data_IF_157187557895
#
_entry.id   IF_157187557895
#
_cell.length_a   1.000
_cell.length_b   1.000
_cell.length_c   1.000
_cell.angle_alpha   90.00
_cell.angle_beta   90.00
_cell.angle_gamma   90.00
#
_symmetry.space_group_name_H-M   'P 1'
#
loop_
_entity.id
_entity.type
_entity.pdbx_description
1 polymer ?
#
# COMPACT_ATOMS: atom_id res chain seq x y z
N UNK A 1 -0.62 1.87 -2.30
CA UNK A 1 -0.61 1.05 -3.94
C UNK A 1 -0.88 -0.19 -3.88
N UNK A 2 -0.64 -1.06 -4.80
CA UNK A 2 -1.23 -2.41 -5.18
C UNK A 2 -0.52 -2.93 -3.81
N UNK A 3 0.52 -2.87 -3.47
CA UNK A 3 1.63 -3.53 -2.20
C UNK A 3 0.84 -3.76 -1.25
N UNK A 4 -0.05 -2.71 -0.81
CA UNK A 4 -0.51 -2.97 0.51
C UNK A 4 -1.13 -3.93 0.86
N UNK A 5 -0.91 -4.18 2.16
CA UNK A 5 -1.68 -5.77 3.10
C UNK A 5 -3.61 -5.89 2.35
N UNK A 6 -4.39 -6.98 1.78
CA UNK A 6 -5.37 -6.92 1.83
C UNK A 6 -6.19 -6.98 3.50
N UNK A 7 -5.33 -7.53 3.99
CA UNK A 7 -5.49 -7.44 5.50
C UNK A 7 -6.09 -5.91 6.12
N UNK A 8 -5.27 -4.87 5.67
CA UNK A 8 -4.83 -3.13 5.88
C UNK A 8 -6.04 -2.79 4.84
N UNK A 9 -6.66 -3.24 3.89
CA UNK A 9 -7.30 -2.91 2.83
C UNK A 9 -8.91 -3.03 4.18
N UNK A 10 -9.01 -4.06 4.45
CA UNK A 10 -10.18 -4.96 4.61
C UNK A 10 -10.55 -3.83 5.99
N UNK A 11 -9.24 -3.73 6.98
CA UNK A 11 -9.68 -3.24 8.14
C UNK A 11 -10.13 -1.17 8.37
N UNK A 12 -9.28 -1.12 7.27
CA UNK A 12 -9.76 0.50 6.57
C UNK A 12 -11.36 0.70 6.17
N UNK A 13 -11.38 -0.11 4.95
CA UNK A 13 -12.75 -0.41 4.79
C UNK A 13 -14.12 -0.34 5.56
N UNK A 14 -13.49 -1.75 6.78
CA UNK A 14 -14.61 -1.61 7.73
C UNK A 14 -14.86 -0.44 8.38
N UNK A 15 -13.92 0.55 8.52
CA UNK A 15 -13.97 1.55 9.52
C UNK A 15 -14.16 2.72 8.89
N UNK A 16 -14.85 2.56 7.42
CA UNK A 16 -15.34 3.45 6.57
C UNK A 16 -14.59 4.53 6.10
N UNK A 17 -13.61 4.18 6.05
CA UNK A 17 -11.96 5.39 5.73
C UNK A 17 -11.88 5.42 4.33
N UNK A 18 -12.29 6.61 3.54
CA UNK A 18 -11.88 6.33 1.88
C UNK A 18 -10.67 5.90 1.57
N UNK A 19 -10.12 4.98 0.73
CA UNK A 19 -9.31 4.19 0.33
C UNK A 19 -8.69 4.96 -1.34
N UNK A 20 -7.76 5.47 -1.48
CA UNK A 20 -7.10 5.60 -2.65
C UNK A 20 -6.05 4.33 -2.92
N UNK A 21 -6.26 4.12 -4.58
CA UNK A 21 -5.10 3.35 -4.80
C UNK A 21 -4.55 4.62 -6.03
N UNK A 22 -3.16 4.38 -6.01
CA UNK A 22 -2.34 4.78 -6.85
C UNK A 22 -1.10 4.07 -7.15
N UNK A 23 -0.63 4.67 -8.16
CA UNK A 23 0.48 3.53 -8.93
C UNK A 23 1.40 3.69 -8.13
N UNK A 24 3.04 2.68 -8.13
CA UNK A 24 3.87 2.50 -7.15
C UNK A 24 4.91 4.04 -7.18
N UNK A 25 5.17 4.57 -6.45
CA UNK A 25 5.81 5.36 -6.28
C UNK A 25 5.68 6.66 -5.56
N UNK A 26 6.14 7.34 -4.49
CA UNK A 26 5.62 8.39 -4.01
C UNK A 26 5.00 9.96 -4.25
N UNK A 27 5.49 9.82 -5.95
CA UNK A 27 5.04 11.33 -6.51
C UNK A 27 3.09 10.67 -7.14
N UNK A 28 3.01 9.40 -7.03
CA UNK A 28 1.67 9.55 -7.47
C UNK A 28 0.94 9.22 -6.20
N UNK A 29 1.61 8.60 -4.96
CA UNK A 29 0.88 8.35 -3.62
C UNK A 29 0.60 9.59 -3.34
N UNK A 30 1.49 10.96 -3.21
CA UNK A 30 1.76 12.18 -2.89
C UNK A 30 0.08 12.80 -3.50
N UNK A 31 0.17 13.10 -5.05
CA UNK A 31 -0.74 13.56 -5.69
C UNK A 31 -2.09 12.47 -5.73
N UNK A 32 -2.20 11.84 -5.03
CA UNK A 32 -3.35 11.18 -5.08
C UNK A 32 -4.17 11.33 -3.59
N UNK A 33 -3.26 11.55 -2.84
CA UNK A 33 -3.63 11.89 -1.15
C UNK A 33 -4.10 13.56 -1.25
N UNK A 34 -3.63 14.36 -2.27
CA UNK A 34 -4.66 15.77 -2.17
C UNK A 34 -5.35 15.70 -2.77
N UNK A 35 -6.31 14.23 -3.30
CA UNK A 35 -7.60 14.37 -3.74
C UNK A 35 -8.49 14.64 -2.42
N UNK A 36 -8.10 14.45 -1.04
CA UNK A 36 -8.13 14.74 0.27
C UNK A 36 -8.19 15.51 1.36
N UNK A 37 -8.60 16.13 1.71
CA UNK A 37 -8.64 17.49 3.09
C UNK A 37 -7.81 16.84 3.79
N UNK A 38 -7.78 15.74 4.72
CA UNK A 38 -6.25 15.14 5.17
C UNK A 38 -6.16 13.96 4.13
N UNK A 39 -5.06 13.36 3.93
CA UNK A 39 -4.13 12.68 2.62
C UNK A 39 -3.16 12.07 3.29
N UNK A 40 -3.56 10.72 4.18
CA UNK A 40 -2.34 9.23 4.32
C UNK A 40 -2.35 8.56 3.41
N UNK A 41 -0.60 8.79 3.39
CA UNK A 41 0.17 7.98 2.56
C UNK A 41 0.94 7.47 2.90
N UNK A 42 1.21 5.89 2.59
CA UNK A 42 2.31 4.86 3.08
C UNK A 42 2.32 3.88 2.01
N UNK A 43 3.58 3.83 1.70
CA UNK A 43 4.25 2.51 0.73
C UNK A 43 4.34 1.28 1.60
N UNK A 44 4.28 0.32 1.66
CA UNK A 44 4.67 -0.29 2.34
C UNK A 44 5.99 -1.00 2.83
N UNK A 45 6.97 -0.42 2.22
CA UNK A 45 8.25 -0.26 2.23
C UNK A 45 8.53 0.36 3.30
N UNK A 46 7.49 1.36 4.08
CA UNK A 46 7.96 2.64 4.85
C UNK A 46 8.07 3.93 4.67
N UNK A 47 7.89 4.56 2.97
CA UNK A 47 7.71 5.91 2.96
C UNK A 47 6.31 6.16 2.62
N UNK A 48 6.29 7.62 3.67
CA UNK A 48 4.75 8.12 3.44
C UNK A 48 4.88 9.73 4.54
N UNK A 49 3.83 9.68 4.28
CA UNK A 49 3.40 11.35 5.42
C UNK A 49 2.27 11.53 5.05
N UNK A 50 1.80 12.17 6.08
CA UNK A 50 0.25 12.70 6.09
C UNK A 50 0.17 14.31 5.85
N UNK A 51 -0.75 14.36 4.54
CA UNK A 51 -0.87 15.98 4.33
C UNK A 51 -2.44 16.36 4.63
N UNK A 52 -2.37 17.52 5.06
CA UNK A 52 -3.63 18.71 5.25
C UNK A 52 -3.52 20.02 4.43
N UNK A 53 -4.67 20.06 3.88
CA UNK A 53 -5.07 20.70 3.24
C UNK A 53 -4.91 22.41 3.84
N UNK A 54 -4.90 23.56 3.74
CA UNK A 54 -4.79 24.67 3.97
C UNK A 54 -5.71 25.06 4.99
N UNK A 55 -6.93 24.90 3.90
CA UNK A 55 -8.29 25.29 4.51
C UNK A 55 -8.91 24.47 5.68
N UNK A 56 -8.64 23.05 5.64
CA UNK A 56 -8.93 22.70 7.36
C UNK A 56 -8.02 23.22 8.54
N UNK A 57 -6.41 23.48 7.92
CA UNK A 57 -5.65 24.03 9.17
C UNK A 57 -5.98 25.30 9.86
N UNK A 58 -6.82 26.18 8.44
CA UNK A 58 -7.40 27.33 9.10
C UNK A 58 -8.65 27.55 9.88
N UNK A 59 -9.20 26.18 9.31
CA UNK A 59 -10.74 26.45 10.47
C UNK A 59 -10.31 25.65 11.63
N UNK A 60 -9.13 24.80 12.05
CA UNK A 60 -9.03 24.48 13.10
C UNK A 60 -8.55 25.50 14.06
N UNK A 61 -7.35 26.48 13.88
CA UNK A 61 -6.59 27.65 14.14
C UNK A 61 -7.88 28.34 14.88
N UNK A 62 -9.03 28.48 14.03
CA UNK A 62 -10.36 29.81 13.84
C UNK A 62 -10.86 28.22 15.44
N UNK A 63 -11.11 27.49 15.10
CA UNK A 63 -12.23 26.12 16.58
C UNK A 63 -11.34 26.25 17.58
N UNK A 64 -9.59 26.31 17.52
CA UNK A 64 -8.97 26.61 18.89
C UNK A 64 -9.56 27.49 19.98
N UNK A 65 -9.29 28.90 19.35
CA UNK A 65 -9.74 29.87 19.64
C UNK A 65 -11.16 30.14 20.20
N UNK A 66 -12.21 29.75 19.49
CA UNK A 66 -13.30 29.74 19.45
C UNK A 66 -14.37 28.48 20.50
N UNK A 67 -13.83 27.34 20.42
CA UNK A 67 -14.62 26.94 21.41
C UNK A 67 -14.40 26.40 22.77
N UNK A 68 -14.90 26.70 23.61
CA UNK A 68 -14.99 26.21 25.20
C UNK A 68 -14.87 24.85 25.53
N UNK A 69 -15.76 23.85 25.01
CA UNK A 69 -15.57 22.80 25.34
C UNK A 69 -14.07 21.89 25.59
N UNK A 70 -13.80 21.76 26.82
CA UNK A 70 -12.28 21.66 26.77
C UNK A 70 -11.46 20.08 26.25
N UNK A 71 -12.77 19.27 25.77
CA UNK A 71 -12.00 17.85 24.61
C UNK A 71 -11.72 18.32 23.63
N UNK A 72 -13.15 19.46 22.76
CA UNK A 72 -12.65 20.03 21.50
C UNK A 72 -11.31 20.33 21.58
N UNK A 73 -10.95 21.31 22.56
CA UNK A 73 -9.86 22.30 22.74
C UNK A 73 -8.83 21.45 22.17
N UNK A 74 -8.75 20.26 22.85
CA UNK A 74 -7.68 19.40 23.09
C UNK A 74 -7.55 18.75 22.08
N UNK A 75 -8.46 18.33 21.45
CA UNK A 75 -8.65 17.42 20.12
C UNK A 75 -7.74 18.30 19.39
N UNK A 76 -8.68 19.56 18.88
CA UNK A 76 -8.25 20.61 17.94
C UNK A 76 -6.43 20.83 17.79
N UNK A 77 -6.11 20.96 19.48
CA UNK A 77 -4.77 21.83 19.66
C UNK A 77 -3.45 20.25 19.62
N UNK A 78 -4.04 19.26 19.85
CA UNK A 78 -3.60 17.63 19.23
C UNK A 78 -3.22 17.95 17.80
N UNK A 79 -4.75 18.16 16.86
CA UNK A 79 -4.25 17.65 14.90
C UNK A 79 -3.74 18.82 14.80
N UNK A 80 -3.49 20.24 15.40
CA UNK A 80 -2.59 20.91 15.02
C UNK A 80 -1.18 20.40 15.40
N UNK A 81 -0.87 20.23 16.77
CA UNK A 81 0.84 19.69 16.92
C UNK A 81 0.91 18.65 15.83
N UNK A 82 0.17 17.43 15.24
CA UNK A 82 0.45 16.72 14.91
C UNK A 82 0.36 17.21 13.20
N UNK A 83 0.21 18.34 12.64
CA UNK A 83 0.25 18.92 11.28
C UNK A 83 1.62 19.93 11.62
N UNK A 84 2.15 20.16 12.56
CA UNK A 84 3.56 20.50 12.67
C UNK A 84 4.49 20.11 12.86
N UNK A 85 4.32 18.77 13.89
CA UNK A 85 5.21 17.34 13.52
C UNK A 85 5.51 16.72 12.24
N UNK A 86 4.50 16.67 11.62
CA UNK A 86 4.49 15.73 10.22
C UNK A 86 5.24 16.22 9.13
N UNK A 87 5.91 16.05 8.43
CA UNK A 87 6.52 16.60 7.41
C UNK A 87 5.99 16.60 6.18
N UNK A 88 5.39 17.58 5.91
CA UNK A 88 4.41 17.78 4.39
C UNK A 88 4.96 18.11 3.42
N UNK A 89 6.15 18.05 2.98
CA UNK A 89 6.53 18.02 1.93
C UNK A 89 7.06 16.89 1.55
N UNK A 90 7.77 16.01 1.98
CA UNK A 90 8.40 14.59 1.94
C UNK A 90 7.73 13.57 2.81
N UNK A 91 8.04 12.05 2.45
CA UNK A 91 8.52 11.32 3.69
C UNK A 91 9.41 11.43 4.92
N UNK A 92 9.44 11.46 6.30
CA UNK A 92 10.61 11.63 7.03
C UNK A 92 10.69 10.46 8.12
N UNK A 93 11.88 10.10 8.33
CA UNK A 93 11.40 8.61 9.11
C UNK A 93 11.00 9.18 10.41
N UNK A 94 12.16 10.38 10.81
CA UNK A 94 12.52 10.91 12.67
C UNK A 94 10.74 11.56 13.14
N UNK A 95 10.32 12.31 11.60
CA UNK A 95 8.89 12.76 12.15
C UNK A 95 8.09 11.65 12.18
N UNK A 96 7.69 10.41 10.98
CA UNK A 96 7.15 9.46 11.43
C UNK A 96 7.21 8.43 12.49
N UNK A 97 8.65 8.59 12.97
CA UNK A 97 9.06 7.66 14.41
C UNK A 97 8.28 8.42 15.47
N UNK A 98 8.39 9.95 15.66
CA UNK A 98 7.95 10.49 16.77
C UNK A 98 6.43 10.91 16.96
N UNK A 99 6.01 10.98 15.35
CA UNK A 99 4.41 11.02 15.30
C UNK A 99 3.56 10.04 16.05
N UNK A 100 4.27 8.41 15.43
CA UNK A 100 3.89 6.94 15.66
C UNK A 100 3.90 6.79 17.71
N UNK A 101 5.15 7.60 18.15
CA UNK A 101 5.40 7.24 19.54
C UNK A 101 4.51 7.88 20.33
N UNK A 102 3.89 9.32 19.90
CA UNK A 102 2.62 10.47 20.21
C UNK A 102 1.37 9.12 19.99
N UNK A 103 1.61 8.81 19.35
CA UNK A 103 -0.10 8.03 18.58
C UNK A 103 -0.52 6.83 19.81
N UNK A 104 0.88 5.98 19.97
CA UNK A 104 0.72 5.03 20.81
C UNK A 104 0.91 5.53 22.68
N UNK A 105 1.35 6.83 22.99
CA UNK A 105 1.60 7.07 23.82
C UNK A 105 -0.25 7.87 24.54
N UNK A 106 -0.85 8.22 23.70
CA UNK A 106 -2.54 8.87 23.80
C UNK A 106 -3.62 8.19 23.69
N UNK A 107 -2.73 6.88 23.06
CA UNK A 107 -4.04 5.67 22.92
C UNK A 107 -3.62 4.56 24.17
N UNK A 108 -2.47 4.82 24.52
CA UNK A 108 -1.96 3.46 25.71
C UNK A 108 -2.30 2.19 25.10
N UNK A 109 -1.24 2.44 23.90
CA UNK A 109 -1.07 1.09 23.33
C UNK A 109 0.46 0.77 23.35
N UNK A 110 0.34 -1.00 23.74
CA UNK A 110 1.91 -1.31 23.31
C UNK A 110 1.65 -1.32 22.00
N UNK A 111 2.96 -1.73 21.05
CA UNK A 111 3.35 -2.44 19.99
C UNK A 111 2.54 -3.72 19.66
N UNK A 112 2.25 -4.39 20.45
CA UNK A 112 2.16 -5.12 20.46
C UNK A 112 0.11 -5.78 20.14
N UNK A 113 -0.74 -4.35 21.06
CA UNK A 113 -1.59 -3.81 20.72
C UNK A 113 -1.88 -3.56 19.23
N UNK A 114 -0.84 -2.48 18.63
CA UNK A 114 -0.95 -2.10 17.92
C UNK A 114 -0.90 -3.00 16.27
N UNK A 115 0.22 -3.79 16.57
CA UNK A 115 0.06 -4.74 15.74
C UNK A 115 -0.73 -5.56 15.60
N UNK A 116 -1.74 -5.44 16.57
CA UNK A 116 -2.98 -6.31 16.60
C UNK A 116 -4.57 -6.04 16.04
N UNK A 117 -4.43 -4.66 15.91
CA UNK A 117 -5.66 -4.24 15.38
C UNK A 117 -6.15 -4.67 13.84
N UNK A 118 -5.12 -5.41 13.23
CA UNK A 118 -5.82 -6.27 12.10
C UNK A 118 -4.92 -7.35 11.62
N UNK A 119 -4.84 -8.43 10.76
CA UNK A 119 -3.97 -9.45 10.73
C UNK A 119 -4.02 -9.27 9.27
N UNK A 120 -2.48 -9.12 8.88
CA UNK A 120 -1.99 -9.39 7.27
C UNK A 120 -2.52 -11.04 6.92
N UNK A 121 -2.53 -10.69 5.45
CA UNK A 121 -2.62 -11.97 4.60
C UNK A 121 -1.37 -12.52 4.53
N UNK A 122 -0.93 -13.45 4.48
CA UNK A 122 0.86 -13.77 4.67
C UNK A 122 0.49 -13.42 2.65
N UNK A 123 2.09 -13.35 2.71
CA UNK A 123 1.90 -12.40 0.84
C UNK A 123 3.47 -12.81 0.57
N UNK A 124 3.57 -12.31 -0.40
CA UNK A 124 4.78 -12.67 -0.82
C UNK A 124 5.13 -11.98 -2.70
N UNK A 125 6.20 -11.72 -2.15
CA UNK A 125 7.02 -10.45 -3.65
C UNK A 125 8.05 -11.39 -4.17
N UNK A 126 8.20 -11.51 -5.31
CA UNK A 126 9.48 -11.65 -6.28
C UNK A 126 9.34 -11.26 -7.44
N UNK A 127 10.28 -11.29 -8.49
CA UNK A 127 10.61 -10.87 -9.30
C UNK A 127 11.22 -11.40 -10.50
N UNK A 128 10.46 -11.56 -11.91
CA UNK A 128 10.62 -12.54 -12.84
C UNK A 128 11.62 -11.46 -13.77
N UNK A 129 13.10 -12.16 -14.05
CA UNK A 129 13.20 -11.30 -15.82
C UNK A 129 12.74 -11.67 -16.58
N UNK A 130 13.35 -10.76 -17.75
CA UNK A 130 12.16 -10.41 -18.82
C UNK A 130 12.83 -9.56 -19.52
N UNK A 131 12.54 -10.29 -21.46
CA UNK A 131 13.65 -9.56 -22.35
C UNK A 131 13.46 -8.14 -22.22
N UNK A 132 12.27 -7.76 -22.22
CA UNK A 132 11.77 -6.54 -22.32
C UNK A 132 10.22 -5.75 -21.44
N UNK A 133 10.51 -5.06 -20.67
CA UNK A 133 9.83 -4.52 -19.35
C UNK A 133 8.89 -3.85 -20.27
N UNK A 134 8.47 -3.40 -21.44
CA UNK A 134 7.68 -2.85 -22.36
C UNK A 134 6.59 -3.72 -22.62
N UNK A 135 6.49 -5.03 -22.90
CA UNK A 135 5.93 -6.15 -23.04
C UNK A 135 4.27 -6.00 -21.99
N UNK A 136 4.72 -5.58 -20.90
CA UNK A 136 3.83 -6.11 -19.74
C UNK A 136 3.23 -4.47 -19.59
N UNK A 137 1.76 -4.17 -19.87
CA UNK A 137 1.14 -3.23 -19.29
C UNK A 137 0.17 -3.40 -18.34
N UNK A 138 -0.25 -2.44 -17.88
CA UNK A 138 -0.77 -2.73 -16.26
C UNK A 138 -2.09 -1.62 -16.47
N UNK A 139 -3.38 -1.97 -15.53
CA UNK A 139 -3.84 -0.54 -15.34
C UNK A 139 -2.88 0.49 -14.77
N UNK A 140 -3.89 2.15 -14.34
CA UNK A 140 -2.79 3.15 -13.92
C UNK A 140 -2.37 2.96 -12.82
N UNK A 141 -3.07 2.24 -11.67
CA UNK A 141 -3.16 1.90 -10.49
C UNK A 141 -2.02 0.95 -9.73
N UNK A 142 -1.31 0.17 -11.38
CA UNK A 142 -1.06 -1.21 -11.71
C UNK A 142 -1.46 -2.38 -10.60
N UNK A 143 -2.61 -2.36 -10.68
CA UNK A 143 -3.64 -3.56 -9.62
C UNK A 143 -3.27 -4.52 -10.65
N UNK A 144 -3.72 -4.35 -12.02
CA UNK A 144 -4.49 -5.36 -13.18
C UNK A 144 -3.47 -5.24 -14.04
N UNK A 145 -2.94 -6.85 -14.84
CA UNK A 145 -2.37 -7.10 -16.48
C UNK A 145 -3.42 -6.58 -17.01
N UNK A 146 -3.04 -5.90 -18.11
CA UNK A 146 -3.30 -5.68 -19.47
C UNK A 146 -3.03 -6.41 -20.71
N UNK A 147 -1.80 -6.11 -20.72
CA UNK A 147 -1.13 -6.93 -21.78
C UNK A 147 0.35 -7.88 -20.97
N UNK A 148 0.61 -8.86 -21.81
CA UNK A 148 0.10 -9.74 -22.54
C UNK A 148 -1.50 -9.99 -22.26
N UNK A 149 -2.01 -10.52 -23.12
CA UNK A 149 -3.58 -10.96 -23.24
C UNK A 149 -3.59 -12.31 -22.31
N UNK A 150 -2.45 -13.30 -22.87
CA UNK A 150 -2.20 -14.31 -22.18
C UNK A 150 -2.05 -14.70 -20.46
N UNK A 151 -0.68 -13.15 -20.70
CA UNK A 151 -0.52 -13.52 -18.95
C UNK A 151 -1.23 -12.56 -18.16
N UNK A 152 -2.67 -11.63 -18.89
CA UNK A 152 -3.55 -11.03 -17.71
C UNK A 152 -4.66 -12.50 -17.72
N UNK A 153 -5.06 -13.22 -18.50
CA UNK A 153 -5.94 -14.41 -18.32
C UNK A 153 -5.28 -15.64 -17.61
N UNK A 154 -3.89 -15.53 -17.63
CA UNK A 154 -3.84 -16.82 -16.94
C UNK A 154 -3.42 -15.96 -15.00
N UNK A 155 -3.09 -15.10 -15.03
CA UNK A 155 -2.76 -14.20 -13.80
C UNK A 155 -4.88 -14.09 -13.10
N UNK A 156 -5.45 -13.78 -13.57
CA UNK A 156 -7.11 -13.66 -13.43
C UNK A 156 -7.00 -15.28 -12.97
N UNK A 157 -7.00 -16.14 -13.92
CA UNK A 157 -7.44 -17.73 -13.88
C UNK A 157 -6.95 -18.36 -12.35
N UNK A 158 -5.47 -17.87 -12.15
CA UNK A 158 -4.48 -18.53 -10.68
C UNK A 158 -5.41 -17.35 -9.84
N UNK A 159 -5.45 -16.37 -9.70
CA UNK A 159 -6.16 -16.04 -8.49
C UNK A 159 -7.57 -16.16 -8.64
N UNK A 160 -8.53 -16.62 -9.32
CA UNK A 160 -9.83 -17.12 -8.84
C UNK A 160 -10.09 -18.59 -8.53
N UNK A 161 -8.38 -19.12 -8.84
CA UNK A 161 -8.48 -20.55 -8.33
C UNK A 161 -7.81 -21.00 -6.32
N UNK A 162 -7.09 -19.61 -6.21
CA UNK A 162 -6.19 -19.34 -5.09
C UNK A 162 -7.26 -19.49 -3.54
N UNK A 163 -8.66 -18.48 -4.35
CA UNK A 163 -9.54 -19.00 -3.50
C UNK A 163 -9.96 -17.63 -2.75
N UNK A 164 -10.65 -17.62 -1.75
CA UNK A 164 -11.34 -16.34 -1.25
C UNK A 164 -10.28 -15.84 -0.65
N UNK A 165 -10.68 -14.16 -0.87
CA UNK A 165 -9.40 -13.39 -0.73
C UNK A 165 -7.83 -12.97 -0.99
N UNK A 166 -7.66 -14.55 -2.02
CA UNK A 166 -6.51 -14.33 -2.89
C UNK A 166 -6.63 -13.46 -3.69
N UNK A 167 -5.21 -12.80 -3.71
CA UNK A 167 -4.96 -11.62 -4.94
C UNK A 167 -3.63 -11.49 -5.65
N UNK A 168 -3.65 -11.32 -6.73
CA UNK A 168 -2.06 -11.29 -7.02
C UNK A 168 -2.20 -10.35 -8.36
N UNK A 169 -0.94 -9.57 -8.41
CA UNK A 169 -0.68 -8.63 -9.68
C UNK A 169 0.80 -8.72 -10.06
N UNK A 170 0.65 -8.15 -11.09
CA UNK A 170 1.97 -8.57 -11.76
C UNK A 170 2.41 -7.06 -12.61
N UNK A 171 3.44 -6.56 -12.21
CA UNK A 171 3.97 -5.14 -12.92
C UNK A 171 5.51 -5.30 -13.47
N UNK A 172 5.71 -4.40 -14.63
CA UNK A 172 6.92 -3.96 -15.37
C UNK A 172 7.98 -3.65 -14.02
N UNK A 173 8.81 -3.64 -13.70
CA UNK A 173 10.17 -2.66 -12.96
C UNK A 173 10.47 -1.66 -13.15
N UNK A 174 10.70 -0.60 -12.50
CA UNK A 174 10.70 1.26 -13.33
C UNK A 174 12.13 1.23 -13.81
N UNK A 175 13.10 0.19 -13.66
CA UNK A 175 14.65 0.45 -13.85
C UNK A 175 15.09 -0.69 -14.26
N UNK A 176 14.60 -2.08 -14.27
CA UNK A 176 15.13 -3.35 -14.88
C UNK A 176 14.39 -4.25 -15.75
N UNK A 177 14.88 -4.62 -16.88
CA UNK A 177 13.98 -5.71 -17.41
C UNK A 177 13.39 -6.92 -17.07
N UNK A 178 12.60 -6.37 -15.99
CA UNK A 178 11.78 -7.67 -14.82
C UNK A 178 10.30 -7.25 -14.80
N UNK A 179 9.90 -8.14 -14.16
CA UNK A 179 7.98 -7.91 -13.86
C UNK A 179 8.21 -8.63 -12.40
N UNK A 180 7.89 -7.63 -11.50
CA UNK A 180 7.29 -7.73 -10.17
C UNK A 180 5.99 -8.51 -9.97
N UNK A 181 6.28 -9.62 -9.27
CA UNK A 181 5.09 -10.33 -8.70
C UNK A 181 4.81 -10.58 -7.37
N UNK A 182 3.72 -10.12 -7.01
CA UNK A 182 3.19 -9.85 -5.64
C UNK A 182 2.12 -11.16 -5.81
N UNK A 183 1.57 -12.02 -4.36
CA UNK A 183 0.77 -12.75 -4.56
C UNK A 183 0.22 -12.51 -2.77
N UNK A 184 -0.83 -12.21 -2.44
CA UNK A 184 -1.24 -12.81 -1.24
C UNK A 184 -2.64 -13.46 -1.38
N UNK A 185 -2.59 -14.67 -0.30
CA UNK A 185 -3.29 -15.62 0.36
C UNK A 185 -3.70 -15.93 1.78
N UNK A 186 -5.22 -16.81 1.74
CA UNK A 186 -5.50 -17.14 3.03
C UNK A 186 -4.09 -17.56 3.79
N UNK A 187 -3.37 -18.44 3.22
CA UNK A 187 -2.27 -19.12 4.00
C UNK A 187 -1.19 -18.94 3.66
N UNK A 188 0.06 -19.23 4.50
CA UNK A 188 1.35 -18.92 3.89
C UNK A 188 1.54 -20.14 2.51
N UNK A 189 0.51 -21.16 2.54
CA UNK A 189 1.15 -22.43 2.01
C UNK A 189 0.39 -21.66 0.47
N UNK A 190 -0.96 -21.21 0.53
CA UNK A 190 -1.00 -21.01 -1.08
C UNK A 190 -1.14 -19.14 -1.07
N UNK A 191 -0.01 -18.55 -0.48
CA UNK A 191 0.34 -17.27 -1.00
C UNK A 191 1.83 -18.07 -1.93
N UNK A 192 3.10 -19.18 -1.24
CA UNK A 192 3.71 -19.26 -1.77
C UNK A 192 3.08 -19.88 -3.01
N UNK A 193 2.24 -20.83 -3.12
CA UNK A 193 1.82 -21.55 -4.46
C UNK A 193 1.63 -20.22 -5.54
N UNK A 194 0.73 -19.65 -5.43
CA UNK A 194 0.04 -18.42 -5.88
C UNK A 194 1.41 -17.12 -6.65
N UNK A 195 2.17 -16.89 -5.59
CA UNK A 195 3.29 -16.81 -6.21
C UNK A 195 4.25 -16.98 -6.99
N UNK A 196 4.57 -18.52 -6.69
CA UNK A 196 5.28 -19.36 -7.77
C UNK A 196 4.53 -19.71 -9.11
N UNK A 197 3.34 -19.69 -9.25
CA UNK A 197 2.41 -20.37 -9.97
C UNK A 197 2.56 -18.65 -11.38
N UNK A 198 2.09 -17.75 -10.60
CA UNK A 198 2.18 -16.22 -11.55
C UNK A 198 3.66 -15.90 -11.71
N UNK A 199 4.65 -16.11 -10.85
CA UNK A 199 5.88 -16.06 -11.80
C UNK A 199 5.93 -16.98 -13.21
N UNK A 200 5.69 -18.61 -12.89
CA UNK A 200 6.11 -19.00 -14.11
C UNK A 200 5.45 -18.36 -15.39
N UNK A 201 3.82 -17.82 -14.94
CA UNK A 201 3.03 -17.48 -16.03
C UNK A 201 3.55 -16.48 -16.36
N UNK A 202 4.33 -15.69 -16.07
CA UNK A 202 5.02 -13.98 -16.15
C UNK A 202 6.23 -14.45 -17.15
N UNK A 203 6.96 -15.49 -16.82
CA UNK A 203 7.85 -16.30 -17.67
C UNK A 203 7.45 -16.62 -18.81
N UNK A 204 6.18 -17.83 -18.71
CA UNK A 204 5.87 -18.55 -20.15
C UNK A 204 5.40 -17.32 -21.43
N UNK A 205 4.95 -15.87 -20.38
CA UNK A 205 3.98 -14.93 -21.28
C UNK A 205 4.40 -13.98 -21.53
N UNK A 206 5.28 -13.44 -20.72
CA UNK A 206 6.14 -12.02 -21.05
C UNK A 206 7.83 -12.17 -21.68
N UNK A 207 7.58 -13.10 -22.22
CA UNK A 207 8.94 -13.46 -22.47
C UNK A 207 10.46 -13.71 -21.53
N UNK A 208 10.42 -14.64 -20.58
CA UNK A 208 10.77 -15.35 -19.70
C UNK A 208 12.24 -15.27 -19.74
N UNK A 209 13.88 -14.69 -19.16
CA UNK A 209 14.60 -15.11 -19.91
C UNK A 209 15.48 -15.67 -18.50
N UNK A 210 16.03 -16.87 -19.15
CA UNK A 210 16.71 -18.09 -18.18
C UNK A 210 15.97 -18.90 -17.82
N UNK A 211 16.00 -19.62 -16.92
CA UNK A 211 15.50 -20.86 -15.76
C UNK A 211 13.92 -20.41 -15.41
N UNK A 212 12.84 -21.12 -15.95
CA UNK A 212 11.79 -21.08 -15.12
C UNK A 212 11.26 -21.30 -13.86
N UNK A 213 11.09 -20.40 -13.34
CA UNK A 213 10.66 -20.13 -11.25
C UNK A 213 10.34 -21.84 -11.11
N UNK A 214 11.00 -22.82 -10.20
CA UNK A 214 10.80 -23.95 -9.79
C UNK A 214 10.40 -24.07 -7.78
N UNK A 215 10.74 -22.78 -7.54
CA UNK A 215 10.49 -22.72 -6.24
C UNK A 215 10.30 -21.29 -6.09
N UNK A 216 9.56 -21.14 -5.22
CA UNK A 216 9.73 -19.25 -4.59
C UNK A 216 11.14 -18.96 -3.49
N UNK A 217 11.20 -17.76 -4.51
CA UNK A 217 12.34 -17.24 -3.81
C UNK A 217 12.39 -15.64 -3.21
N UNK A 218 12.52 -15.64 -2.23
CA UNK A 218 11.81 -13.96 -1.52
C UNK A 218 12.82 -13.28 -1.92
#
# INVERSE_FOLDING_TARGET
TAYANGGAHAYLKAKQIPIGLAKTGVKYCHHKAMEFDIGIYFEANGHGTVMVKDHVIDRLQKLETAVDDPKKKAAVSQILAAYQLINQAVGDALSDLLFVEVLLLQQNWTIQHWNAIYSDLPSRQTKVQIADRALVKTTDDETACLAPEALKDAVDALVAAAGPRARAFVRPSGTEDAVRVYAEAQTEAAANDLALRVAQAVHAHAAGVGDAPTAFVA
#
